data_IF_947297606491
#
_entry.id   IF_947297606491
#
_cell.length_a   1.000
_cell.length_b   1.000
_cell.length_c   1.000
_cell.angle_alpha   90.00
_cell.angle_beta   90.00
_cell.angle_gamma   90.00
#
_symmetry.space_group_name_H-M   'P 1'
#
loop_
_entity.id
_entity.type
_entity.pdbx_description
1 polymer ?
#
# COMPACT_ATOMS: atom_id res chain seq x y z
N UNK A 1 -15.64 23.38 -25.70
CA UNK A 1 -14.60 23.00 -24.39
C UNK A 1 -15.35 21.82 -23.64
N UNK A 2 -15.21 20.82 -23.38
CA UNK A 2 -15.77 19.43 -22.76
C UNK A 2 -15.80 18.42 -23.21
N UNK A 3 -14.49 17.93 -23.13
CA UNK A 3 -13.78 16.53 -23.80
C UNK A 3 -12.38 15.97 -22.43
N UNK A 4 -11.89 17.19 -21.76
CA UNK A 4 -10.89 16.61 -20.75
C UNK A 4 -11.01 16.21 -19.52
N UNK A 5 -12.14 16.05 -19.02
CA UNK A 5 -13.04 15.67 -17.54
C UNK A 5 -12.73 14.17 -17.13
N UNK A 6 -12.67 13.10 -18.49
CA UNK A 6 -13.48 11.99 -18.30
C UNK A 6 -12.45 10.96 -18.04
N UNK A 7 -10.52 11.37 -17.65
CA UNK A 7 -9.47 9.92 -17.97
C UNK A 7 -9.12 10.09 -16.69
N UNK A 8 -9.13 10.58 -15.70
CA UNK A 8 -8.78 10.59 -14.37
C UNK A 8 -9.49 9.91 -13.30
N UNK A 9 -10.45 9.11 -13.47
CA UNK A 9 -11.30 8.20 -12.98
C UNK A 9 -10.92 6.90 -12.49
N UNK A 10 -9.98 6.78 -10.98
CA UNK A 10 -9.72 5.55 -10.83
C UNK A 10 -8.00 4.63 -10.92
N UNK A 11 -7.54 5.72 -10.13
CA UNK A 11 -5.84 4.87 -10.18
C UNK A 11 -6.52 4.30 -8.39
N UNK A 12 -6.70 3.01 -8.82
CA UNK A 12 -6.24 2.19 -7.09
C UNK A 12 -5.51 1.69 -6.96
N UNK A 13 -4.69 2.28 -6.35
CA UNK A 13 -3.61 0.85 -6.12
C UNK A 13 -3.62 -0.14 -4.86
N UNK A 14 -4.06 -1.38 -5.04
CA UNK A 14 -4.04 -2.58 -4.07
C UNK A 14 -2.91 -2.86 -3.39
N UNK A 15 -2.31 -2.17 -2.71
CA UNK A 15 -1.69 -2.70 -1.71
C UNK A 15 -2.25 -3.23 -0.21
N UNK A 16 -2.22 -3.98 0.29
CA UNK A 16 -2.78 -4.76 1.63
C UNK A 16 -1.65 -3.96 2.54
N UNK A 17 -2.62 -3.53 3.39
CA UNK A 17 -2.22 -2.44 4.63
C UNK A 17 -3.07 -3.25 6.14
N UNK A 18 -2.03 -3.18 6.81
CA UNK A 18 -2.73 -3.75 8.46
C UNK A 18 -2.67 -2.12 9.08
N UNK A 19 -3.85 -2.13 9.36
CA UNK A 19 -4.33 -0.53 10.32
C UNK A 19 -4.46 -1.14 11.99
N UNK A 20 -3.60 -0.91 12.43
CA UNK A 20 -4.64 -1.38 14.46
C UNK A 20 -5.57 0.01 14.57
N UNK A 21 -6.31 -0.70 15.04
CA UNK A 21 -7.56 0.02 15.08
C UNK A 21 -8.26 0.85 16.66
N UNK A 22 -8.22 1.38 17.30
CA UNK A 22 -8.95 1.58 18.77
C UNK A 22 -10.60 0.92 18.46
N UNK A 23 -11.19 0.72 19.65
CA UNK A 23 -12.52 0.68 20.07
C UNK A 23 -13.57 1.27 19.60
N UNK A 24 -14.98 0.85 19.69
CA UNK A 24 -16.32 0.95 19.69
C UNK A 24 -17.52 -0.13 20.01
N UNK A 25 -17.90 -0.03 21.45
CA UNK A 25 -18.82 -0.66 21.84
C UNK A 25 -19.94 -1.56 20.55
N UNK A 26 -20.39 -2.79 21.50
CA UNK A 26 -20.46 -4.30 20.84
C UNK A 26 -22.12 -3.48 21.32
N UNK A 27 -23.23 -4.31 20.70
CA UNK A 27 -25.03 -4.50 21.31
C UNK A 27 -25.05 -5.90 21.02
N UNK A 28 -25.02 -6.87 22.65
CA UNK A 28 -25.10 -8.21 22.51
C UNK A 28 -26.42 -8.61 21.54
N UNK A 29 -26.12 -9.62 20.95
CA UNK A 29 -27.22 -10.92 20.17
C UNK A 29 -27.57 -12.09 20.83
N UNK A 30 -28.65 -12.68 21.04
CA UNK A 30 -28.74 -13.71 21.94
C UNK A 30 -28.28 -14.75 21.20
N UNK A 31 -28.70 -16.12 22.06
CA UNK A 31 -27.96 -17.36 21.68
C UNK A 31 -28.74 -18.18 20.98
N UNK A 32 -28.06 -18.56 19.97
CA UNK A 32 -28.25 -20.44 19.38
C UNK A 32 -29.46 -20.99 18.90
N UNK A 33 -29.68 -20.89 17.62
CA UNK A 33 -29.95 -22.22 17.01
C UNK A 33 -28.86 -23.15 16.41
N UNK A 34 -28.93 -24.69 16.59
CA UNK A 34 -27.82 -25.62 16.01
C UNK A 34 -27.33 -25.57 14.63
N UNK A 35 -26.59 -26.45 14.40
CA UNK A 35 -25.86 -26.01 13.14
C UNK A 35 -26.83 -27.48 11.99
N UNK A 36 -27.59 -26.05 11.36
CA UNK A 36 -27.72 -27.58 10.14
C UNK A 36 -26.47 -27.46 9.21
N UNK A 37 -26.36 -28.88 9.19
CA UNK A 37 -25.33 -29.26 7.57
C UNK A 37 -25.69 -28.74 6.58
N UNK A 38 -25.25 -27.65 6.16
CA UNK A 38 -24.92 -27.64 4.86
C UNK A 38 -24.28 -28.34 3.78
N UNK A 39 -24.79 -28.90 3.02
CA UNK A 39 -24.43 -29.83 2.40
C UNK A 39 -23.53 -29.04 1.17
N UNK A 40 -22.52 -29.05 1.11
CA UNK A 40 -22.07 -27.97 -0.14
C UNK A 40 -22.37 -28.40 -1.56
N UNK A 41 -22.99 -26.64 -1.66
CA UNK A 41 -23.28 -27.14 -3.45
C UNK A 41 -21.26 -27.25 -4.43
N UNK A 42 -21.53 -27.91 -4.89
CA UNK A 42 -20.12 -27.95 -5.94
C UNK A 42 -20.52 -26.32 -6.69
N UNK A 43 -19.34 -25.71 -6.46
CA UNK A 43 -18.92 -24.07 -6.95
C UNK A 43 -18.67 -24.87 -8.06
N UNK A 44 -19.56 -24.61 -9.29
CA UNK A 44 -19.66 -25.14 -10.74
C UNK A 44 -18.26 -24.14 -11.26
N UNK A 45 -16.92 -24.01 -10.93
CA UNK A 45 -16.18 -23.30 -11.40
C UNK A 45 -15.79 -24.41 -12.80
N UNK A 46 -16.61 -23.92 -14.19
CA UNK A 46 -15.68 -24.52 -15.12
C UNK A 46 -14.32 -24.48 -14.97
N UNK A 47 -13.37 -25.63 -15.27
CA UNK A 47 -12.05 -24.99 -15.61
C UNK A 47 -11.50 -24.72 -16.64
N UNK A 48 -10.82 -23.44 -16.99
CA UNK A 48 -10.24 -22.77 -17.79
C UNK A 48 -10.28 -24.10 -18.96
N UNK A 49 -10.37 -24.06 -20.21
CA UNK A 49 -10.00 -24.66 -21.65
C UNK A 49 -8.57 -24.61 -21.47
N UNK A 50 -7.96 -25.41 -22.19
CA UNK A 50 -6.46 -25.37 -22.93
C UNK A 50 -6.57 -24.08 -23.54
N UNK A 51 -7.39 -23.69 -24.78
CA UNK A 51 -7.93 -22.29 -25.57
C UNK A 51 -8.24 -21.56 -24.54
N UNK A 52 -8.62 -21.31 -23.56
CA UNK A 52 -9.39 -20.09 -23.02
C UNK A 52 -7.89 -19.89 -22.24
N UNK A 53 -7.15 -20.58 -21.49
CA UNK A 53 -5.88 -20.36 -20.87
C UNK A 53 -4.33 -19.83 -22.51
N UNK A 54 -4.71 -20.19 -23.52
CA UNK A 54 -3.98 -19.23 -24.48
C UNK A 54 -4.20 -17.80 -24.84
N UNK A 55 -6.25 -18.14 -24.90
CA UNK A 55 -6.26 -16.63 -25.06
C UNK A 55 -6.08 -15.56 -24.03
N UNK A 56 -6.15 -16.19 -22.56
CA UNK A 56 -6.06 -15.20 -21.49
C UNK A 56 -4.34 -14.92 -21.68
N UNK A 57 -3.52 -15.23 -21.77
CA UNK A 57 -2.21 -15.79 -21.26
C UNK A 57 -1.46 -14.39 -22.70
N UNK A 58 -2.22 -15.41 -24.04
CA UNK A 58 -2.05 -13.91 -25.38
C UNK A 58 -2.58 -12.90 -24.82
N UNK A 59 -4.01 -12.24 -24.17
CA UNK A 59 -4.27 -10.70 -24.20
C UNK A 59 -3.59 -10.27 -23.07
N UNK A 60 -2.92 -11.17 -21.96
CA UNK A 60 -2.21 -10.20 -20.76
C UNK A 60 -1.13 -9.99 -21.59
N UNK A 61 -0.20 -10.45 -22.19
CA UNK A 61 1.43 -10.48 -22.84
C UNK A 61 0.53 -9.42 -23.65
N UNK A 62 0.19 -9.25 -25.06
CA UNK A 62 -0.42 -8.12 -25.86
C UNK A 62 -1.04 -6.98 -25.71
N UNK A 63 -1.42 -7.28 -24.41
CA UNK A 63 -2.12 -5.91 -23.45
C UNK A 63 -0.64 -5.20 -22.87
N UNK A 64 0.26 -5.60 -22.16
CA UNK A 64 1.53 -5.03 -21.80
C UNK A 64 2.19 -4.69 -23.11
N UNK A 65 2.55 -5.04 -23.89
CA UNK A 65 3.17 -5.31 -25.06
C UNK A 65 2.91 -3.79 -25.66
N UNK A 66 1.52 -3.54 -26.04
CA UNK A 66 0.98 -1.97 -26.16
C UNK A 66 0.91 -1.02 -24.97
N UNK A 67 0.35 -1.69 -23.90
CA UNK A 67 0.43 -0.29 -22.88
C UNK A 67 1.08 0.07 -22.06
N UNK A 68 2.18 -0.64 -21.91
CA UNK A 68 3.27 -0.35 -20.75
C UNK A 68 4.17 0.88 -20.87
N UNK A 69 4.35 1.64 -20.00
CA UNK A 69 4.57 3.08 -20.13
C UNK A 69 6.52 2.84 -20.62
N UNK A 70 6.86 2.06 -20.48
CA UNK A 70 8.22 2.32 -20.84
C UNK A 70 8.35 1.13 -22.36
N UNK A 71 8.94 1.91 -23.23
CA UNK A 71 8.73 0.43 -24.64
C UNK A 71 10.04 -0.17 -24.39
N UNK A 72 11.13 -0.26 -23.48
CA UNK A 72 11.96 -0.87 -23.16
C UNK A 72 11.80 -1.76 -22.41
N UNK A 73 10.49 -1.76 -21.43
CA UNK A 73 9.95 -2.69 -20.48
C UNK A 73 10.75 -3.24 -19.38
N UNK A 74 11.34 -1.88 -19.25
CA UNK A 74 12.39 -1.90 -17.42
C UNK A 74 13.81 -2.54 -18.01
N UNK A 75 14.29 -2.41 -19.28
CA UNK A 75 15.37 -3.61 -19.85
C UNK A 75 14.83 -4.76 -20.17
N UNK A 76 13.75 -5.17 -19.69
CA UNK A 76 13.01 -6.85 -20.41
C UNK A 76 13.20 -6.92 -22.05
N UNK A 77 13.73 -7.92 -22.44
CA UNK A 77 13.44 -8.45 -23.55
C UNK A 77 11.75 -9.18 -23.94
N UNK A 78 10.76 -8.03 -23.96
CA UNK A 78 9.07 -8.68 -23.53
C UNK A 78 8.69 -10.16 -24.57
N UNK A 79 9.91 -10.01 -25.51
CA UNK A 79 9.25 -10.59 -26.88
C UNK A 79 9.98 -12.45 -26.02
N UNK A 80 10.84 -12.03 -25.75
CA UNK A 80 11.76 -13.67 -25.44
C UNK A 80 10.78 -13.83 -23.81
N UNK A 81 10.25 -12.93 -23.00
CA UNK A 81 9.58 -13.70 -22.02
C UNK A 81 8.53 -14.38 -22.58
N UNK A 82 7.54 -13.80 -23.73
CA UNK A 82 6.59 -14.55 -24.36
C UNK A 82 6.96 -15.66 -25.32
N UNK A 83 8.44 -16.14 -25.61
CA UNK A 83 8.87 -16.99 -26.02
C UNK A 83 8.94 -18.21 -24.69
N UNK A 84 9.77 -17.80 -23.50
CA UNK A 84 10.11 -18.43 -22.62
C UNK A 84 8.33 -18.89 -21.93
N UNK A 85 7.37 -18.23 -21.86
CA UNK A 85 6.34 -18.38 -20.96
C UNK A 85 5.06 -19.08 -22.06
N UNK A 86 5.06 -18.38 -23.07
CA UNK A 86 4.01 -19.40 -23.97
C UNK A 86 4.35 -21.37 -24.37
N UNK A 87 5.10 -22.05 -24.24
CA UNK A 87 5.06 -23.26 -24.01
C UNK A 87 4.72 -23.84 -22.65
N UNK A 88 4.50 -23.31 -21.35
CA UNK A 88 4.61 -23.47 -20.24
C UNK A 88 2.98 -23.68 -20.48
N UNK A 89 2.31 -22.78 -20.94
CA UNK A 89 0.66 -22.68 -20.46
C UNK A 89 0.10 -23.91 -21.34
N UNK A 90 0.61 -25.11 -22.16
CA UNK A 90 0.20 -25.99 -22.66
C UNK A 90 0.80 -27.24 -21.51
N UNK A 91 1.83 -26.91 -20.35
CA UNK A 91 1.98 -27.70 -19.86
C UNK A 91 1.24 -27.62 -17.86
N UNK A 92 0.57 -26.48 -17.78
CA UNK A 92 -0.10 -26.16 -16.75
C UNK A 92 -1.36 -27.28 -16.36
N UNK A 93 -1.29 -27.71 -15.13
CA UNK A 93 -2.73 -28.62 -14.71
C UNK A 93 -3.78 -28.47 -14.71
N UNK A 94 -3.74 -26.73 -13.62
CA UNK A 94 -4.74 -26.25 -13.18
C UNK A 94 -4.76 -24.92 -13.45
N UNK A 95 -5.74 -23.72 -13.00
CA UNK A 95 -5.96 -22.59 -13.32
C UNK A 95 -5.08 -21.82 -12.32
N UNK A 96 -4.99 -22.56 -10.99
CA UNK A 96 -4.10 -21.97 -10.09
C UNK A 96 -2.59 -21.73 -10.55
N UNK A 97 -2.23 -22.79 -11.25
CA UNK A 97 -1.02 -23.04 -11.48
C UNK A 97 -0.87 -22.15 -12.90
N UNK A 98 -1.30 -21.92 -13.58
CA UNK A 98 -1.92 -21.25 -14.54
C UNK A 98 -1.93 -19.73 -14.27
N UNK A 99 -2.46 -19.23 -13.38
CA UNK A 99 -2.73 -17.79 -12.17
C UNK A 99 -1.52 -17.70 -12.35
N UNK A 100 -0.73 -18.29 -11.23
CA UNK A 100 0.94 -18.54 -11.01
C UNK A 100 1.32 -17.87 -11.77
N UNK A 101 1.56 -18.80 -12.69
CA UNK A 101 2.39 -18.83 -13.87
C UNK A 101 2.41 -17.19 -14.98
N UNK A 102 0.77 -16.69 -15.14
CA UNK A 102 0.83 -15.20 -15.16
C UNK A 102 1.70 -14.04 -14.65
N UNK A 103 1.25 -14.41 -13.51
CA UNK A 103 1.54 -13.39 -12.16
C UNK A 103 3.43 -13.57 -12.46
N UNK A 104 3.97 -14.86 -12.38
CA UNK A 104 5.28 -14.59 -12.52
C UNK A 104 5.65 -13.54 -13.78
N UNK A 105 5.25 -14.23 -14.81
CA UNK A 105 5.41 -13.73 -15.97
C UNK A 105 5.47 -11.84 -15.90
N UNK A 106 4.36 -11.37 -15.53
CA UNK A 106 4.40 -9.97 -15.29
C UNK A 106 4.91 -9.82 -14.64
N UNK A 107 5.61 -10.32 -13.19
CA UNK A 107 6.43 -10.10 -12.30
C UNK A 107 7.73 -9.83 -13.09
N UNK A 108 8.58 -10.03 -14.24
CA UNK A 108 9.60 -9.72 -15.27
C UNK A 108 9.83 -8.25 -14.85
N UNK A 109 8.89 -8.09 -14.87
CA UNK A 109 8.55 -6.12 -15.56
C UNK A 109 9.52 -5.74 -14.36
N UNK A 110 9.94 -6.30 -13.01
CA UNK A 110 9.84 -5.42 -11.65
C UNK A 110 9.45 -4.19 -11.33
N UNK A 111 7.83 -3.93 -11.54
CA UNK A 111 7.28 -3.03 -11.07
C UNK A 111 6.31 -3.43 -10.34
N UNK A 112 5.86 -2.24 -9.44
CA UNK A 112 4.83 -2.46 -8.44
C UNK A 112 3.77 -2.60 -8.91
N UNK A 113 3.41 -1.72 -9.75
CA UNK A 113 2.02 -1.52 -10.46
C UNK A 113 1.28 -2.96 -11.35
N UNK A 114 1.93 -2.80 -12.32
CA UNK A 114 1.45 -4.03 -13.65
C UNK A 114 1.54 -5.46 -12.80
N UNK A 115 0.37 -5.30 -12.69
CA UNK A 115 -0.31 -6.68 -11.89
C UNK A 115 -1.68 -7.90 -12.32
N UNK A 116 -1.53 -8.87 -12.08
CA UNK A 116 -2.26 -10.11 -12.61
C UNK A 116 -3.26 -10.35 -11.44
N UNK A 117 -4.55 -10.13 -11.23
CA UNK A 117 -5.18 -10.72 -10.28
C UNK A 117 -5.90 -11.90 -10.49
N UNK A 118 -6.26 -12.67 -9.52
CA UNK A 118 -6.89 -13.85 -10.05
C UNK A 118 -8.65 -13.65 -10.15
N UNK A 119 -9.24 -14.80 -10.42
CA UNK A 119 -10.89 -13.93 -10.13
C UNK A 119 -10.54 -13.98 -8.91
N UNK A 120 -10.42 -14.61 -7.98
CA UNK A 120 -10.45 -14.50 -6.51
C UNK A 120 -10.34 -12.97 -6.28
N UNK A 121 -8.74 -12.99 -6.11
CA UNK A 121 -8.44 -11.79 -5.31
C UNK A 121 -9.06 -10.33 -6.16
N UNK A 122 -9.55 -10.79 -7.72
CA UNK A 122 -10.36 -9.62 -8.02
C UNK A 122 -11.65 -9.65 -7.32
N UNK A 123 -13.09 -10.51 -7.09
CA UNK A 123 -13.63 -10.51 -5.87
C UNK A 123 -13.60 -10.25 -4.64
N UNK A 124 -12.15 -10.23 -3.93
CA UNK A 124 -11.86 -9.83 -3.08
C UNK A 124 -11.61 -8.09 -2.72
N UNK A 125 -10.98 -8.31 -3.58
CA UNK A 125 -10.53 -6.67 -3.43
C UNK A 125 -11.81 -5.25 -3.92
N UNK A 126 -13.03 -6.31 -4.86
CA UNK A 126 -14.47 -5.23 -4.55
C UNK A 126 -14.89 -5.25 -3.51
N UNK A 127 -14.70 -6.11 -2.62
CA UNK A 127 -15.50 -6.21 -1.68
C UNK A 127 -15.12 -5.26 -0.52
N UNK A 128 -13.82 -4.35 -0.85
CA UNK A 128 -12.84 -4.00 0.41
C UNK A 128 -12.51 -4.68 2.07
N UNK A 129 -12.17 -6.01 1.38
CA UNK A 129 -12.11 -7.06 2.27
C UNK A 129 -10.88 -7.44 2.66
N UNK A 130 -9.90 -7.50 3.10
CA UNK A 130 -8.39 -8.41 3.38
C UNK A 130 -8.20 -9.43 4.31
N UNK A 131 -7.55 -10.11 3.58
CA UNK A 131 -6.87 -11.40 4.83
C UNK A 131 -6.35 -11.34 5.57
N UNK A 132 -6.14 -10.95 6.95
CA UNK A 132 -5.09 -11.11 7.84
C UNK A 132 -4.94 -11.97 8.99
N UNK A 133 -3.96 -12.03 10.14
CA UNK A 133 -3.68 -12.88 11.38
C UNK A 133 -3.52 -11.42 12.40
N UNK A 134 -3.57 -10.65 12.03
CA UNK A 134 -3.64 -9.36 13.36
C UNK A 134 -2.09 -9.18 13.68
N UNK A 135 -1.21 -9.45 12.75
CA UNK A 135 0.07 -8.85 13.29
C UNK A 135 0.48 -7.75 11.62
N UNK A 136 1.40 -7.30 12.00
CA UNK A 136 2.73 -6.48 10.67
C UNK A 136 4.37 -7.33 11.05
N UNK A 137 4.54 -7.09 9.74
CA UNK A 137 6.22 -7.94 10.21
C UNK A 137 6.32 -7.21 9.39
N UNK A 138 7.98 -6.35 9.47
CA UNK A 138 8.36 -5.33 9.21
C UNK A 138 9.83 -5.83 9.32
N UNK A 139 11.16 -5.53 8.58
CA UNK A 139 12.76 -5.91 8.52
C UNK A 139 12.88 -4.84 9.65
N UNK A 140 13.69 -5.09 10.81
CA UNK A 140 13.69 -4.04 11.98
C UNK A 140 15.04 -4.38 12.22
N UNK A 141 16.01 -3.48 12.56
CA UNK A 141 17.63 -3.96 12.29
C UNK A 141 18.21 -5.13 12.12
N UNK A 142 17.56 -5.81 11.00
CA UNK A 142 18.02 -6.65 9.56
C UNK A 142 17.05 -8.39 10.09
N UNK A 143 15.97 -7.95 10.77
CA UNK A 143 15.12 -9.25 11.75
C UNK A 143 13.88 -9.32 11.22
N UNK A 144 13.28 -9.85 10.66
CA UNK A 144 11.68 -9.99 10.56
C UNK A 144 11.14 -9.87 12.04
N UNK A 145 10.32 -8.85 12.01
CA UNK A 145 10.18 -8.17 13.94
C UNK A 145 8.38 -8.31 13.56
N UNK A 146 7.78 -8.62 14.66
CA UNK A 146 6.44 -7.97 14.63
C UNK A 146 6.18 -6.52 15.38
N UNK A 147 5.63 -5.52 13.97
CA UNK A 147 5.59 -4.08 14.46
C UNK A 147 4.27 -3.15 14.98
N UNK A 148 3.74 -4.62 14.55
CA UNK A 148 1.95 -4.12 14.91
C UNK A 148 0.97 -5.60 15.65
N UNK A 149 0.41 -5.17 16.80
CA UNK A 149 -0.54 -6.51 16.81
C UNK A 149 -1.90 -5.40 17.11
N UNK A 150 -2.94 -5.96 16.31
CA UNK A 150 -4.27 -5.66 16.52
C UNK A 150 -5.09 -6.57 17.94
N UNK A 151 -4.96 -5.37 18.88
CA UNK A 151 -4.92 -5.88 20.37
C UNK A 151 -6.42 -7.16 20.50
N UNK A 152 -7.13 -6.75 18.93
CA UNK A 152 -8.33 -7.65 19.33
C UNK A 152 -8.14 -9.06 18.87
N UNK A 153 -6.94 -9.51 17.83
CA UNK A 153 -6.69 -10.64 17.55
C UNK A 153 -6.45 -11.56 18.30
N UNK A 154 -6.33 -13.01 17.29
CA UNK A 154 -6.34 -14.21 18.37
C UNK A 154 -4.31 -13.82 18.56
N UNK A 155 -3.62 -13.36 17.52
CA UNK A 155 -2.53 -13.23 18.17
C UNK A 155 -2.11 -12.35 19.39
N UNK A 156 -2.63 -11.30 19.12
CA UNK A 156 -2.64 -10.73 21.00
C UNK A 156 -3.18 -11.42 21.94
N UNK A 157 -4.15 -12.55 21.76
CA UNK A 157 -4.54 -12.91 22.97
C UNK A 157 -3.73 -14.19 23.22
N UNK A 158 -2.60 -14.86 22.49
CA UNK A 158 -1.66 -15.69 22.43
C UNK A 158 -0.41 -15.21 22.66
N UNK A 159 -0.33 -13.49 23.39
CA UNK A 159 0.39 -13.12 24.04
C UNK A 159 1.87 -12.68 22.31
N UNK A 160 1.03 -12.58 21.79
CA UNK A 160 2.07 -11.76 20.28
C UNK A 160 1.85 -10.51 20.98
N UNK A 161 3.07 -9.84 21.05
CA UNK A 161 3.98 -8.25 21.09
C UNK A 161 4.49 -7.99 20.29
N UNK A 162 4.76 -6.46 19.44
CA UNK A 162 5.25 -5.83 19.10
C UNK A 162 7.00 -5.63 19.60
N UNK A 163 7.60 -6.04 18.94
CA UNK A 163 9.18 -6.42 18.98
C UNK A 163 9.95 -7.58 18.67
N UNK A 164 8.82 -8.36 19.41
CA UNK A 164 9.35 -10.01 19.17
C UNK A 164 9.59 -10.55 17.25
N UNK A 165 10.41 -11.14 17.42
CA UNK A 165 11.49 -11.87 16.16
C UNK A 165 10.84 -12.92 15.47
N UNK A 166 10.79 -12.92 14.20
CA UNK A 166 10.48 -14.34 13.71
C UNK A 166 11.54 -15.07 13.48
N UNK A 167 11.27 -16.73 14.06
CA UNK A 167 12.59 -17.71 14.33
C UNK A 167 12.14 -18.76 13.30
N UNK A 168 10.63 -19.46 13.25
CA UNK A 168 10.19 -19.85 12.35
C UNK A 168 9.22 -19.87 11.09
N UNK A 169 8.78 -20.53 10.63
CA UNK A 169 7.61 -20.23 9.47
C UNK A 169 6.91 -21.34 9.40
N UNK A 170 5.79 -22.09 10.00
CA UNK A 170 5.61 -23.55 9.62
C UNK A 170 6.70 -24.65 9.67
N UNK A 171 7.37 -24.61 11.32
CA UNK A 171 8.51 -25.17 11.29
C UNK A 171 9.90 -25.13 10.67
N UNK A 172 9.94 -24.59 9.49
CA UNK A 172 11.10 -23.58 8.89
C UNK A 172 11.68 -22.85 9.33
N UNK A 173 13.20 -22.50 9.85
CA UNK A 173 14.08 -21.15 9.59
C UNK A 173 13.75 -20.03 8.84
N UNK A 174 13.66 -18.88 9.66
CA UNK A 174 12.79 -18.19 9.07
C UNK A 174 13.90 -17.65 7.61
N UNK A 175 15.30 -17.83 8.16
CA UNK A 175 16.25 -17.29 6.83
C UNK A 175 15.95 -18.45 5.58
N UNK A 176 15.94 -19.64 5.86
CA UNK A 176 15.84 -20.64 5.04
C UNK A 176 14.25 -20.13 4.18
N UNK A 177 12.94 -20.32 4.98
CA UNK A 177 12.24 -19.35 4.51
C UNK A 177 12.18 -18.49 3.61
N UNK A 178 12.63 -17.56 3.59
CA UNK A 178 12.84 -16.41 3.32
C UNK A 178 13.62 -16.90 1.90
N UNK A 179 14.69 -17.37 1.98
CA UNK A 179 15.58 -17.85 0.64
C UNK A 179 14.83 -18.56 -0.39
N UNK A 180 13.96 -19.32 0.19
CA UNK A 180 13.12 -20.01 -0.53
C UNK A 180 12.14 -19.29 -1.67
N UNK A 181 11.48 -18.22 -1.08
CA UNK A 181 10.24 -17.59 -1.23
C UNK A 181 11.08 -16.04 -1.92
N UNK A 182 12.03 -15.67 -2.04
CA UNK A 182 12.60 -14.53 -2.79
C UNK A 182 12.36 -14.70 -4.18
N UNK A 183 12.62 -15.39 -4.45
CA UNK A 183 12.12 -15.94 -5.95
C UNK A 183 10.85 -15.84 -6.28
N UNK A 184 9.83 -16.30 -5.46
CA UNK A 184 8.51 -16.08 -5.30
C UNK A 184 7.69 -14.51 -5.42
N UNK A 185 8.67 -13.72 -4.53
CA UNK A 185 8.07 -12.07 -4.37
C UNK A 185 7.84 -11.37 -6.24
N UNK A 186 6.77 -11.81 -6.56
CA UNK A 186 6.16 -10.99 -8.20
C UNK A 186 7.17 -9.40 -8.02
N UNK A 187 7.35 -8.64 -9.22
CA UNK A 187 8.04 -8.21 -9.09
C UNK A 187 7.56 -6.58 -8.65
N UNK A 188 8.78 -5.83 -8.29
CA UNK A 188 8.94 -5.06 -7.32
C UNK A 188 9.41 -3.82 -7.67
N UNK A 189 9.34 -2.71 -7.46
CA UNK A 189 9.94 -1.38 -8.25
C UNK A 189 11.05 -0.67 -7.24
N UNK A 190 11.29 -1.79 -5.90
CA UNK A 190 12.31 -1.27 -5.61
C UNK A 190 12.72 -2.85 -4.21
N UNK A 191 14.03 -2.46 -3.79
CA UNK A 191 14.12 -3.66 -2.76
C UNK A 191 13.37 -3.51 -1.29
N UNK A 192 12.84 -2.58 -0.86
CA UNK A 192 12.24 -2.21 0.27
C UNK A 192 10.81 -2.85 -0.11
N UNK A 193 10.55 -2.47 -1.25
CA UNK A 193 8.85 -3.10 -1.63
C UNK A 193 8.84 -4.63 -2.17
N UNK A 194 10.21 -5.36 -2.51
CA UNK A 194 10.32 -6.55 -2.43
C UNK A 194 10.19 -7.03 -0.94
N UNK A 195 11.34 -6.68 -0.10
CA UNK A 195 11.37 -7.12 1.11
C UNK A 195 9.55 -7.31 1.83
N UNK A 196 8.79 -5.87 2.08
CA UNK A 196 7.87 -5.69 2.63
C UNK A 196 6.64 -6.89 1.88
N UNK A 197 7.01 -7.34 0.54
CA UNK A 197 5.69 -8.32 0.03
C UNK A 197 6.64 -9.53 0.49
N UNK A 198 7.74 -9.81 0.76
CA UNK A 198 8.17 -11.23 1.47
C UNK A 198 7.51 -11.26 2.34
N UNK A 199 7.73 -10.34 3.52
CA UNK A 199 7.11 -10.76 4.80
C UNK A 199 5.85 -10.49 4.58
N UNK A 200 4.90 -9.97 4.14
CA UNK A 200 3.21 -9.86 3.67
C UNK A 200 2.93 -11.55 3.18
N UNK A 201 3.71 -12.31 2.31
CA UNK A 201 3.37 -13.66 1.92
C UNK A 201 3.55 -14.87 3.08
N UNK A 202 4.21 -14.46 4.47
CA UNK A 202 4.00 -14.99 5.64
C UNK A 202 2.76 -14.90 6.20
N UNK A 203 1.96 -14.19 6.26
CA UNK A 203 0.38 -13.97 6.30
C UNK A 203 -0.56 -14.01 5.70
N UNK A 204 -0.06 -14.45 3.99
CA UNK A 204 -0.93 -14.25 2.93
C UNK A 204 -1.47 -15.45 3.01
N UNK A 205 -2.46 -15.84 2.69
CA UNK A 205 -3.21 -17.37 2.21
C UNK A 205 -4.99 -17.52 2.58
N UNK A 206 -5.51 -18.94 1.98
CA UNK A 206 -6.51 -18.67 2.22
C UNK A 206 -7.21 -18.19 3.48
N UNK A 207 -8.20 -17.97 3.23
CA UNK A 207 -9.13 -17.44 4.94
C UNK A 207 -9.57 -19.00 5.59
N UNK A 208 -9.09 -18.72 6.83
CA UNK A 208 -10.03 -20.19 7.71
C UNK A 208 -8.57 -20.78 7.58
N UNK A 209 -7.72 -20.67 6.93
CA UNK A 209 -5.70 -21.23 7.15
C UNK A 209 -5.14 -20.94 8.46
N UNK A 210 -4.36 -21.88 8.96
CA UNK A 210 -4.00 -21.66 9.49
C UNK A 210 -2.23 -21.99 9.61
N UNK A 211 -1.67 -21.64 10.41
CA UNK A 211 -0.08 -21.93 10.08
C UNK A 211 0.52 -21.80 11.83
N UNK A 212 2.06 -22.42 11.95
CA UNK A 212 2.50 -21.87 13.32
C UNK A 212 3.81 -21.06 12.93
N UNK A 213 3.72 -20.29 13.85
CA UNK A 213 5.13 -19.38 14.34
C UNK A 213 5.38 -19.10 15.35
N UNK A 214 7.40 -19.63 14.96
CA UNK A 214 7.92 -19.45 16.39
C UNK A 214 8.88 -17.81 16.34
N UNK A 215 8.28 -17.12 17.65
CA UNK A 215 8.77 -15.95 17.78
C UNK A 215 9.59 -15.92 19.11
N UNK A 216 10.77 -14.92 18.67
CA UNK A 216 11.58 -14.78 20.47
C UNK A 216 11.80 -13.66 21.05
N UNK A 217 10.86 -13.73 22.14
CA UNK A 217 10.72 -12.58 23.09
C UNK A 217 12.17 -11.42 23.25
N UNK A 218 11.97 -10.23 23.88
CA UNK A 218 13.43 -9.82 24.25
C UNK A 218 14.44 -9.95 24.97
N UNK A 219 13.53 -11.17 26.04
CA UNK A 219 14.37 -12.08 27.03
C UNK A 219 15.22 -13.30 26.32
N UNK A 220 14.57 -13.54 24.88
CA UNK A 220 15.47 -14.45 24.14
C UNK A 220 14.42 -15.99 24.40
N UNK A 221 13.49 -16.04 25.25
CA UNK A 221 12.51 -17.13 25.13
C UNK A 221 11.55 -17.01 23.79
N UNK A 222 11.22 -17.94 23.96
CA UNK A 222 10.68 -18.75 22.78
C UNK A 222 9.09 -18.73 22.85
N UNK A 223 8.29 -18.32 21.41
CA UNK A 223 6.71 -18.70 21.74
C UNK A 223 6.49 -19.08 20.42
N UNK A 224 5.59 -20.41 20.69
CA UNK A 224 4.84 -20.72 20.01
C UNK A 224 3.65 -20.70 19.34
N UNK A 225 3.21 -20.16 18.40
CA UNK A 225 1.93 -19.68 18.32
C UNK A 225 0.84 -20.05 17.14
N UNK A 226 -0.20 -20.44 16.97
CA UNK A 226 -1.21 -20.89 16.33
C UNK A 226 -1.47 -19.55 15.51
N UNK A 227 -1.27 -18.93 14.46
CA UNK A 227 -2.34 -17.83 13.70
C UNK A 227 -3.05 -18.58 12.31
N UNK A 228 -4.34 -18.05 12.93
CA UNK A 228 -4.93 -18.13 11.46
C UNK A 228 -5.86 -16.83 11.17
N UNK A 229 -5.90 -16.81 9.76
CA UNK A 229 -6.12 -16.04 8.87
C UNK A 229 -7.46 -16.02 8.59
N UNK A 230 -8.27 -14.38 9.08
CA UNK A 230 -9.36 -14.01 8.77
C UNK A 230 -9.88 -13.29 8.01
N UNK A 231 -11.22 -13.03 6.97
CA UNK A 231 -11.39 -12.04 6.68
C UNK A 231 -11.98 -10.32 7.48
N UNK A 232 -10.84 -9.28 7.26
CA UNK A 232 -11.45 -8.32 8.38
C UNK A 232 -11.80 -7.34 7.21
N UNK A 233 -12.88 -6.23 7.67
CA UNK A 233 -13.39 -5.23 6.50
C UNK A 233 -12.02 -4.34 6.88
N UNK A 234 -11.83 -3.77 5.67
CA UNK A 234 -10.69 -2.55 6.00
C UNK A 234 -10.91 -1.69 7.00
N UNK A 235 -9.63 -0.90 7.47
CA UNK A 235 -10.30 0.31 8.50
C UNK A 235 -10.39 1.50 7.73
N UNK A 236 -11.14 2.39 8.54
CA UNK A 236 -11.42 3.75 7.85
C UNK A 236 -10.51 4.16 6.90
N UNK A 237 -10.88 5.17 6.21
CA UNK A 237 -9.99 5.75 5.11
C UNK A 237 -8.93 6.50 6.33
N UNK A 238 -9.76 7.39 7.01
CA UNK A 238 -9.10 8.36 7.55
C UNK A 238 -9.48 7.88 9.71
N UNK A 239 -8.53 8.59 9.86
CA UNK A 239 -8.54 8.62 11.48
C UNK A 239 -7.84 10.12 12.10
N UNK A 240 -8.57 10.86 13.09
CA UNK A 240 -7.38 11.89 13.84
C UNK A 240 -7.61 12.22 15.21
N UNK A 241 -7.39 12.97 15.50
CA UNK A 241 -7.11 13.34 16.99
C UNK A 241 -6.10 14.73 17.42
N UNK A 242 -6.59 14.94 18.76
CA UNK A 242 -5.46 16.00 18.80
C UNK A 242 -4.59 15.31 20.38
N UNK A 243 -2.98 15.37 19.79
CA UNK A 243 -1.97 15.03 21.06
C UNK A 243 -2.07 15.87 22.00
N UNK A 244 -1.16 15.10 22.62
CA UNK A 244 -1.60 15.48 24.79
C UNK A 244 -0.43 17.34 24.53
N UNK A 245 0.34 17.22 23.10
CA UNK A 245 1.06 18.42 22.79
C UNK A 245 0.12 19.52 22.23
N UNK A 246 -0.58 19.36 21.99
CA UNK A 246 -1.97 20.33 21.27
C UNK A 246 -1.69 20.13 19.81
N UNK A 247 -0.82 19.65 18.95
CA UNK A 247 -1.01 19.40 17.86
C UNK A 247 -1.81 18.35 17.25
N UNK A 248 -2.50 18.85 16.11
CA UNK A 248 -3.34 17.99 15.23
C UNK A 248 -2.76 16.78 14.70
N UNK A 249 -3.11 15.65 14.56
CA UNK A 249 -2.92 13.98 13.80
C UNK A 249 -4.26 13.80 13.50
N UNK A 250 -3.58 13.51 11.76
CA UNK A 250 -4.44 13.09 10.98
C UNK A 250 -3.85 11.59 10.28
N UNK A 251 -4.16 10.34 10.70
CA UNK A 251 -4.23 9.39 9.47
C UNK A 251 -5.06 8.79 8.26
N UNK A 252 -4.13 9.03 7.37
CA UNK A 252 -4.57 8.77 6.14
C UNK A 252 -3.90 7.09 5.69
N UNK A 253 -5.22 6.13 5.94
CA UNK A 253 -5.03 4.91 5.63
C UNK A 253 -4.93 4.65 3.67
N UNK A 254 -5.71 4.85 3.15
CA UNK A 254 -5.67 4.97 1.49
C UNK A 254 -6.07 6.02 0.91
N UNK A 255 -6.18 6.39 -0.62
CA UNK A 255 -6.71 7.57 -0.43
C UNK A 255 -8.15 7.14 -1.87
N UNK A 256 -9.14 6.72 -0.96
CA UNK A 256 -9.61 6.45 -1.70
C UNK A 256 -11.43 7.09 -1.76
N UNK A 257 -12.17 7.64 -2.42
CA UNK A 257 -12.64 8.95 -2.31
C UNK A 257 -14.01 8.13 -1.85
N UNK A 258 -14.86 8.89 -0.26
CA UNK A 258 -14.30 9.91 -0.76
C UNK A 258 -13.41 10.63 0.46
N UNK A 259 -12.49 10.42 0.94
CA UNK A 259 -11.64 10.56 1.94
C UNK A 259 -11.38 12.17 2.04
N UNK A 260 -11.70 12.74 0.83
CA UNK A 260 -11.28 14.36 1.16
C UNK A 260 -12.04 14.87 2.07
N UNK A 261 -13.23 14.25 1.71
CA UNK A 261 -14.44 14.59 3.01
C UNK A 261 -13.79 14.75 4.73
N UNK A 262 -13.97 13.44 4.58
CA UNK A 262 -13.21 12.99 6.26
C UNK A 262 -12.27 14.13 6.44
N UNK A 263 -11.16 14.18 5.75
CA UNK A 263 -9.87 15.03 5.57
C UNK A 263 -10.23 16.14 6.30
N UNK A 264 -11.41 17.05 5.05
CA UNK A 264 -11.88 18.60 5.75
C UNK A 264 -12.08 18.60 7.18
N UNK A 265 -13.39 17.98 7.21
CA UNK A 265 -14.16 17.24 8.60
C UNK A 265 -12.77 17.46 9.78
N UNK A 266 -11.92 16.53 9.23
CA UNK A 266 -11.03 16.52 10.49
C UNK A 266 -9.83 17.58 10.52
N UNK A 267 -9.42 18.38 9.65
CA UNK A 267 -8.88 19.88 9.55
C UNK A 267 -9.56 20.25 9.84
N UNK A 268 -10.96 20.92 9.75
CA UNK A 268 -11.83 21.86 10.40
C UNK A 268 -12.23 21.70 12.06
N UNK A 269 -11.91 20.22 12.49
CA UNK A 269 -11.78 20.12 14.27
C UNK A 269 -10.27 20.43 14.45
N UNK A 270 -9.64 20.76 13.70
CA UNK A 270 -8.27 21.01 14.34
C UNK A 270 -7.46 22.24 13.56
N UNK A 271 -8.29 23.19 13.29
CA UNK A 271 -8.08 24.28 12.64
C UNK A 271 -7.14 25.13 13.85
N UNK A 272 -7.68 25.45 15.28
CA UNK A 272 -6.79 25.93 16.17
C UNK A 272 -5.56 25.20 16.41
N UNK A 273 -4.97 24.17 16.11
CA UNK A 273 -3.87 23.30 15.92
C UNK A 273 -2.67 24.13 15.63
N UNK A 274 -1.48 23.92 16.50
CA UNK A 274 -0.29 24.86 16.77
C UNK A 274 0.53 24.31 14.82
N UNK A 275 0.21 23.50 15.05
CA UNK A 275 0.53 22.70 13.65
C UNK A 275 0.24 21.15 13.65
N UNK A 276 0.43 20.50 12.36
CA UNK A 276 -0.78 19.13 11.93
C UNK A 276 0.41 18.39 11.59
N UNK A 277 0.34 16.92 11.89
CA UNK A 277 0.87 15.77 11.32
C UNK A 277 -0.20 15.11 10.70
N UNK A 278 0.36 14.51 9.84
CA UNK A 278 -0.12 13.70 8.34
C UNK A 278 0.56 12.62 8.08
N UNK A 279 -0.32 11.41 9.14
CA UNK A 279 0.59 9.90 8.86
C UNK A 279 0.34 9.24 7.75
N UNK A 280 1.04 9.32 6.85
CA UNK A 280 1.29 8.24 5.96
C UNK A 280 1.72 7.01 5.92
N UNK A 281 2.37 6.58 6.84
CA UNK A 281 2.92 5.02 7.10
C UNK A 281 2.21 4.12 7.12
N UNK A 282 2.03 3.34 6.18
CA UNK A 282 1.23 2.16 6.19
C UNK A 282 -0.05 2.70 4.65
N UNK A 283 -0.12 4.08 4.19
CA UNK A 283 -1.34 4.17 3.24
C UNK A 283 -0.01 3.73 1.62
N UNK A 284 -0.69 2.87 0.91
CA UNK A 284 -0.15 2.33 -0.42
C UNK A 284 -0.59 3.21 -1.54
N UNK A 285 -1.18 4.06 -1.27
CA UNK A 285 -1.71 5.28 -2.19
C UNK A 285 -3.59 4.96 -2.31
N UNK A 286 -3.48 5.07 -4.16
CA UNK A 286 -5.31 4.71 -4.18
C UNK A 286 -5.26 6.32 -5.51
N UNK A 287 -6.56 6.84 -5.04
CA UNK A 287 -6.95 7.68 -6.32
C UNK A 287 -6.27 8.72 -6.24
N UNK A 288 -5.79 9.41 -7.34
CA UNK A 288 -5.55 10.80 -7.43
C UNK A 288 -6.11 12.01 -7.27
N UNK A 289 -6.85 12.00 -7.53
CA UNK A 289 -8.17 12.95 -7.58
C UNK A 289 -8.53 13.10 -5.76
N UNK A 290 -8.01 12.29 -4.75
CA UNK A 290 -7.98 12.43 -3.58
C UNK A 290 -7.11 13.07 -2.84
N UNK A 291 -5.88 12.87 -3.76
CA UNK A 291 -4.72 13.65 -3.26
C UNK A 291 -4.78 14.74 -3.96
N UNK A 292 -5.09 15.24 -4.62
CA UNK A 292 -5.41 16.25 -4.83
C UNK A 292 -6.33 17.63 -4.57
N UNK A 293 -7.27 16.85 -4.23
CA UNK A 293 -8.38 17.79 -3.48
C UNK A 293 -7.82 17.88 -1.83
N UNK A 294 -7.17 16.87 -1.10
CA UNK A 294 -6.46 17.43 -0.40
C UNK A 294 -5.39 17.91 0.16
N UNK A 295 -4.55 17.97 -1.24
CA UNK A 295 -3.73 18.58 -1.71
C UNK A 295 -3.94 20.35 -1.53
N UNK A 296 -5.44 20.51 -1.79
CA UNK A 296 -5.77 22.06 -1.59
C UNK A 296 -5.33 22.71 -0.62
N UNK A 297 -6.09 21.88 0.25
CA UNK A 297 -6.16 22.48 1.77
C UNK A 297 -4.66 23.10 2.25
N UNK A 298 -3.55 23.48 1.35
CA UNK A 298 -2.19 23.45 1.57
C UNK A 298 -1.09 24.20 0.52
N UNK A 299 -2.01 25.01 -0.08
CA UNK A 299 -1.64 25.91 -1.24
C UNK A 299 -2.54 27.11 -1.51
N UNK A 300 -2.62 28.06 -1.14
CA UNK A 300 -3.04 29.29 -1.55
C UNK A 300 -3.48 29.57 -3.13
N UNK A 301 -2.25 29.03 -4.05
CA UNK A 301 -2.28 29.38 -5.33
C UNK A 301 -2.47 27.70 -6.11
N UNK A 302 -3.07 27.63 -7.62
CA UNK A 302 -2.78 26.02 -8.28
C UNK A 302 -1.56 26.21 -8.55
N UNK A 303 -0.84 24.74 -7.88
CA UNK A 303 0.24 24.40 -7.44
C UNK A 303 0.68 23.02 -8.30
N UNK A 304 1.60 23.01 -8.87
CA UNK A 304 1.64 21.47 -9.95
C UNK A 304 1.57 21.00 -9.01
N UNK A 305 1.06 19.64 -9.20
CA UNK A 305 1.54 18.04 -8.32
C UNK A 305 2.14 17.42 -9.68
N UNK A 306 3.02 17.93 -10.47
CA UNK A 306 3.86 17.21 -11.52
C UNK A 306 3.15 17.08 -12.97
N UNK A 307 3.59 15.30 -13.05
CA UNK A 307 2.63 14.99 -14.56
C UNK A 307 2.91 13.70 -14.68
N UNK A 308 1.59 13.20 -15.22
CA UNK A 308 1.92 11.98 -15.80
C UNK A 308 2.27 11.85 -17.34
N UNK A 309 3.13 10.59 -17.71
CA UNK A 309 3.46 10.87 -19.08
C UNK A 309 3.67 9.56 -19.73
N UNK A 310 2.65 9.41 -20.87
CA UNK A 310 2.53 7.77 -21.20
C UNK A 310 3.80 7.45 -21.83
N UNK A 311 3.47 5.92 -22.68
CA UNK A 311 4.40 5.67 -23.60
C UNK A 311 4.77 6.16 -25.10
N UNK A 312 3.65 7.15 -25.48
CA UNK A 312 3.86 8.19 -26.61
C UNK A 312 4.52 9.41 -26.14
N UNK A 313 4.63 9.70 -25.32
CA UNK A 313 5.03 10.79 -24.71
C UNK A 313 4.43 11.63 -24.64
N UNK A 314 2.77 11.63 -24.25
CA UNK A 314 2.24 12.56 -24.15
C UNK A 314 1.94 12.69 -22.44
N UNK A 315 1.77 13.98 -22.27
CA UNK A 315 1.90 14.41 -20.95
C UNK A 315 0.64 14.84 -20.12
N UNK A 316 0.35 14.32 -19.18
CA UNK A 316 -1.01 14.94 -18.27
C UNK A 316 -0.68 15.88 -17.19
N UNK A 317 -1.08 16.80 -17.07
CA UNK A 317 -0.34 17.80 -16.12
C UNK A 317 -1.02 17.38 -14.80
N UNK A 318 -0.69 17.70 -13.27
CA UNK A 318 -1.52 17.81 -12.26
C UNK A 318 -1.09 18.99 -11.64
N UNK A 319 -2.77 19.37 -11.23
CA UNK A 319 -2.31 20.98 -10.56
C UNK A 319 -3.39 20.48 -8.91
N UNK A 320 -2.97 20.88 -7.76
CA UNK A 320 -3.88 21.06 -7.30
C UNK A 320 -4.20 22.26 -6.27
N UNK A 321 -5.14 22.99 -5.40
CA UNK A 321 -5.46 24.25 -5.47
C UNK A 321 -6.02 24.89 -6.28
N UNK A 322 -7.21 25.66 -6.05
CA UNK A 322 -7.45 27.15 -6.97
C UNK A 322 -7.36 28.25 -5.92
N UNK A 323 -7.73 29.89 -6.91
CA UNK A 323 -7.68 30.42 -5.93
C UNK A 323 -8.69 31.17 -5.24
N UNK A 324 -8.33 30.28 -4.00
CA UNK A 324 -9.10 30.54 -2.83
C UNK A 324 -8.12 30.46 -1.65
N UNK A 325 -8.22 31.41 -1.16
CA UNK A 325 -7.08 31.97 0.00
C UNK A 325 -8.29 31.53 1.72
N UNK A 326 -9.20 31.61 1.36
CA UNK A 326 -9.96 31.48 2.89
C UNK A 326 -10.24 29.87 3.77
N UNK A 327 -9.72 29.19 2.93
CA UNK A 327 -9.59 27.78 3.46
C UNK A 327 -7.95 26.92 3.13
N UNK A 328 -7.43 27.69 3.64
CA UNK A 328 -5.86 27.05 3.35
C UNK A 328 -5.44 26.91 4.83
N UNK A 329 -4.97 26.04 5.07
CA UNK A 329 -4.32 25.42 6.44
C UNK A 329 -3.14 26.20 6.40
N UNK A 330 -2.48 27.55 7.32
CA UNK A 330 -1.49 28.03 7.31
C UNK A 330 -0.56 27.91 8.64
N UNK A 331 -0.57 26.69 8.99
CA UNK A 331 0.17 26.24 10.48
C UNK A 331 1.23 25.43 9.90
N UNK A 332 2.42 25.05 10.53
CA UNK A 332 3.48 24.00 10.35
C UNK A 332 2.76 22.62 10.22
N UNK A 333 2.96 22.33 9.14
CA UNK A 333 2.84 20.40 8.71
C UNK A 333 4.35 19.66 8.86
N UNK A 334 4.35 18.90 9.79
CA UNK A 334 5.07 17.13 9.24
C UNK A 334 4.41 15.83 8.39
N UNK A 335 4.66 15.30 7.90
CA UNK A 335 4.54 14.07 6.96
C UNK A 335 5.21 12.81 7.18
N UNK A 336 4.68 11.80 8.28
CA UNK A 336 5.32 10.85 8.86
C UNK A 336 4.99 9.71 7.01
N UNK A 337 6.45 9.11 7.17
CA UNK A 337 6.36 8.03 5.97
C UNK A 337 6.90 6.48 5.94
N UNK A 338 7.04 5.96 5.71
CA UNK A 338 7.45 4.24 5.95
C UNK A 338 7.00 4.01 4.26
N UNK A 339 8.08 2.51 4.58
CA UNK A 339 8.47 1.78 3.46
C UNK A 339 7.11 1.32 2.86
N UNK A 340 6.20 1.44 3.54
CA UNK A 340 4.89 1.19 3.01
C UNK A 340 3.83 2.33 2.62
N UNK A 341 4.39 4.03 2.31
CA UNK A 341 3.72 4.94 2.10
C UNK A 341 4.12 4.67 0.51
N UNK A 342 2.94 4.58 -0.42
CA UNK A 342 3.70 4.23 -2.13
C UNK A 342 2.71 5.16 -3.06
N UNK A 343 2.77 4.98 -3.87
CA UNK A 343 1.76 5.59 -5.22
C UNK A 343 1.33 7.63 -4.50
N UNK A 344 -0.30 7.50 -4.25
CA UNK A 344 -0.76 8.49 -3.87
C UNK A 344 -0.06 9.51 -3.02
N UNK A 345 0.82 8.74 -1.42
CA UNK A 345 1.30 8.78 -0.81
C UNK A 345 2.33 9.70 -1.03
N UNK A 346 3.45 8.70 -1.81
CA UNK A 346 4.32 9.42 -2.67
C UNK A 346 4.60 10.81 -3.14
N UNK A 347 3.49 10.36 -3.95
CA UNK A 347 3.07 12.26 -4.46
C UNK A 347 2.72 13.25 -3.51
N UNK A 348 1.83 12.72 -2.69
CA UNK A 348 1.56 14.01 -1.81
C UNK A 348 2.67 14.38 -1.00
N UNK A 349 3.24 13.48 0.04
CA UNK A 349 4.84 13.40 0.57
C UNK A 349 5.56 14.34 -0.16
N UNK A 350 6.11 14.29 -1.57
CA UNK A 350 7.08 14.41 -2.07
C UNK A 350 6.78 15.57 -2.75
N UNK A 351 5.63 16.45 -3.44
CA UNK A 351 5.17 17.27 -3.53
C UNK A 351 5.14 18.65 -2.41
N UNK A 352 4.27 18.33 -1.15
CA UNK A 352 4.18 18.84 -0.03
C UNK A 352 6.12 19.25 0.15
N UNK A 353 6.79 18.20 0.61
CA UNK A 353 8.42 18.57 0.51
C UNK A 353 9.19 19.74 -0.01
N UNK A 354 8.83 18.88 -2.20
CA UNK A 354 9.31 19.76 -2.68
C UNK A 354 9.27 21.32 -2.78
N UNK A 355 8.37 21.91 -2.29
CA UNK A 355 7.25 22.69 -2.12
C UNK A 355 7.57 23.78 -0.98
N UNK A 356 8.73 22.92 0.34
CA UNK A 356 8.82 23.23 1.58
C UNK A 356 7.32 23.91 2.42
N UNK A 357 6.27 23.10 2.03
CA UNK A 357 5.53 23.06 2.47
C UNK A 357 5.33 21.93 4.22
N UNK A 358 5.59 21.44 3.84
CA UNK A 358 5.56 20.22 4.72
C UNK A 358 7.59 20.08 4.80
N UNK A 359 7.66 19.33 6.30
CA UNK A 359 9.05 18.71 7.24
C UNK A 359 8.42 17.21 6.46
N UNK A 360 8.83 15.82 6.24
CA UNK A 360 9.12 14.53 5.67
C UNK A 360 9.88 13.90 7.07
N UNK A 361 9.31 13.06 7.92
CA UNK A 361 9.80 12.56 9.03
C UNK A 361 9.30 10.55 9.26
N UNK A 362 10.75 10.22 9.35
CA UNK A 362 10.49 8.90 9.34
C UNK A 362 11.78 8.20 8.71
N UNK A 363 10.76 6.95 7.86
CA UNK A 363 11.63 6.18 6.83
C UNK A 363 11.31 5.99 5.43
N UNK A 364 12.30 5.80 4.67
CA UNK A 364 12.18 6.00 2.99
C UNK A 364 11.37 5.26 2.66
N UNK A 365 10.24 6.02 1.62
CA UNK A 365 9.13 5.34 1.17
C UNK A 365 8.72 3.92 0.34
N UNK A 366 7.97 3.95 -0.28
CA UNK A 366 7.73 2.43 -1.05
C UNK A 366 9.22 2.63 -2.53
N UNK A 367 9.05 3.92 -2.98
CA UNK A 367 9.73 4.17 -4.52
C UNK A 367 8.46 2.88 -5.44
N UNK A 368 7.35 3.19 -5.02
CA UNK A 368 5.98 2.61 -6.21
C UNK A 368 5.03 3.18 -6.52
N UNK A 369 5.66 4.41 -7.72
CA UNK A 369 5.02 4.83 -8.04
C UNK A 369 4.79 4.99 -9.68
N UNK A 370 3.86 5.05 -10.01
CA UNK A 370 3.59 4.40 -11.61
C UNK A 370 2.05 4.87 -11.56
N UNK A 371 1.37 5.13 -13.21
CA UNK A 371 -0.39 5.38 -13.08
C UNK A 371 -0.49 4.37 -13.79
N UNK A 372 -2.05 3.43 -13.20
CA UNK A 372 -2.67 2.58 -14.06
C UNK A 372 -3.74 3.62 -14.92
N UNK A 373 -3.84 3.62 -15.59
CA UNK A 373 -5.16 4.33 -16.34
C UNK A 373 -6.43 3.40 -16.36
N UNK A 374 -6.69 1.92 -15.83
CA UNK A 374 -7.66 1.18 -16.15
C UNK A 374 -7.33 -0.01 -15.44
N UNK A 375 -7.93 -0.91 -14.51
CA UNK A 375 -7.93 -2.52 -14.73
C UNK A 375 -8.61 -2.94 -15.88
N UNK A 376 -8.07 -4.34 -16.56
CA UNK A 376 -8.94 -4.63 -17.31
C UNK A 376 -9.28 -5.98 -17.03
N UNK A 377 -10.41 -6.65 -17.58
CA UNK A 377 -10.75 -7.82 -17.25
C UNK A 377 -10.39 -8.60 -18.39
N UNK A 378 -9.66 -9.77 -18.02
CA UNK A 378 -9.17 -10.90 -18.60
C UNK A 378 -9.87 -12.04 -18.84
N UNK A 379 -9.94 -12.95 -20.15
CA UNK A 379 -10.57 -13.97 -20.28
C UNK A 379 -10.32 -15.24 -19.12
N UNK A 380 -11.41 -15.94 -18.47
CA UNK A 380 -10.92 -16.88 -17.18
C UNK A 380 -11.45 -16.08 -16.29
N UNK A 381 -11.82 -14.73 -16.16
CA UNK A 381 -12.19 -13.98 -15.40
C UNK A 381 -10.74 -13.20 -14.03
N UNK A 382 -9.67 -13.57 -14.49
CA UNK A 382 -9.06 -12.63 -13.76
C UNK A 382 -9.05 -11.02 -14.36
N UNK A 383 -7.97 -10.09 -13.63
CA UNK A 383 -8.01 -8.58 -14.01
C UNK A 383 -6.33 -8.17 -13.87
N UNK A 384 -6.04 -7.32 -15.16
CA UNK A 384 -4.77 -7.14 -15.35
C UNK A 384 -4.58 -5.40 -15.14
N UNK A 385 -4.05 -4.75 -14.39
CA UNK A 385 -3.52 -3.99 -14.15
C UNK A 385 -2.26 -3.50 -14.87
N UNK A 386 -2.00 -2.53 -15.47
CA UNK A 386 -0.45 -2.50 -16.13
C UNK A 386 0.10 -0.56 -15.67
N UNK A 387 0.80 -0.54 -15.84
CA UNK A 387 1.45 0.92 -15.44
C UNK A 387 1.46 1.66 -16.98
N UNK A 388 0.63 2.67 -17.43
CA UNK A 388 0.43 3.23 -18.57
C UNK A 388 1.25 4.66 -18.54
N UNK A 389 1.78 4.53 -17.16
CA UNK A 389 2.03 6.17 -17.01
C UNK A 389 3.45 6.55 -16.13
N UNK A 390 4.04 7.38 -16.32
CA UNK A 390 5.46 7.29 -15.63
C UNK A 390 5.13 8.76 -14.61
N UNK A 391 5.41 8.85 -13.64
CA UNK A 391 5.33 9.85 -12.36
C UNK A 391 6.34 10.59 -12.69
N UNK A 392 6.46 11.85 -13.50
CA UNK A 392 6.97 13.33 -12.44
C UNK A 392 7.39 14.05 -11.84
N UNK A 393 7.77 14.49 -10.79
CA UNK A 393 6.80 15.48 -9.56
C UNK A 393 7.28 17.03 -10.51
N UNK A 394 7.01 18.03 -10.10
CA UNK A 394 7.48 19.18 -10.54
C UNK A 394 8.45 19.85 -10.60
N UNK A 395 9.12 19.30 -9.94
CA UNK A 395 10.92 19.72 -10.28
C UNK A 395 11.68 18.57 -10.96
N UNK A 396 10.96 17.56 -12.17
CA UNK A 396 11.49 16.29 -12.70
C UNK A 396 11.92 15.19 -12.03
N UNK A 397 11.90 15.35 -11.13
CA UNK A 397 11.97 13.85 -9.97
C UNK A 397 11.28 12.80 -10.87
N UNK A 398 11.93 11.64 -10.87
CA UNK A 398 11.29 10.73 -10.80
C UNK A 398 11.15 9.57 -9.26
N UNK A 399 9.82 9.41 -8.90
CA UNK A 399 9.99 8.13 -7.31
C UNK A 399 9.98 7.05 -7.50
N UNK A 400 9.63 6.33 -8.83
CA UNK A 400 9.82 4.99 -9.06
C UNK A 400 10.99 4.55 -9.26
N UNK A 401 11.23 3.62 -8.08
CA UNK A 401 12.60 3.06 -7.76
C UNK A 401 13.14 3.68 -6.35
N UNK A 402 12.94 5.15 -6.51
CA UNK A 402 13.67 5.68 -5.13
C UNK A 402 12.46 5.97 -4.09
N UNK A 403 11.36 6.18 -4.26
CA UNK A 403 10.53 6.78 -3.19
C UNK A 403 11.28 8.75 -2.29
N UNK A 404 9.85 9.08 -2.07
CA UNK A 404 10.49 9.99 -0.78
C UNK A 404 11.49 9.65 0.40
N UNK A 405 12.50 10.46 0.46
CA UNK A 405 13.24 10.76 1.25
C UNK A 405 13.11 11.71 2.00
N UNK A 406 12.76 11.13 3.48
CA UNK A 406 12.62 12.03 4.52
C UNK A 406 13.72 13.03 4.65
N UNK A 407 13.04 14.08 4.94
CA UNK A 407 13.92 15.58 5.62
C UNK A 407 14.48 14.82 7.23
N UNK A 408 13.94 14.44 8.25
CA UNK A 408 13.76 13.93 9.28
C UNK A 408 14.08 12.54 9.34
N UNK A 409 15.03 11.64 8.89
CA UNK A 409 15.60 10.08 8.35
C UNK A 409 15.00 9.39 10.40
N UNK A 410 13.82 8.58 10.42
CA UNK A 410 14.00 7.97 11.91
C UNK A 410 14.34 6.85 11.87
N UNK A 411 15.00 6.33 12.48
CA UNK A 411 15.05 4.57 12.48
C UNK A 411 13.82 4.03 13.37
N UNK A 412 13.31 2.51 12.70
CA UNK A 412 12.15 2.06 13.55
C UNK A 412 13.35 1.41 14.51
N UNK A 413 13.55 0.79 15.49
CA UNK A 413 14.14 -0.05 16.74
C UNK A 413 13.33 -1.02 17.39
N UNK A 414 13.93 -2.08 17.60
CA UNK A 414 13.22 -3.40 18.20
C UNK A 414 12.88 -2.58 19.68
N UNK A 415 13.93 -2.36 20.25
CA UNK A 415 13.72 -1.55 21.64
C UNK A 415 12.49 -0.22 21.59
N UNK A 416 12.08 0.37 20.87
CA UNK A 416 11.15 1.80 20.37
C UNK A 416 9.73 0.60 20.98
N UNK A 417 9.56 -0.11 19.66
CA UNK A 417 8.46 -1.58 19.53
C UNK A 417 8.43 -2.02 20.89
N UNK A 418 9.34 -2.48 21.63
CA UNK A 418 9.02 -3.00 23.07
C UNK A 418 8.17 -2.40 23.90
N UNK A 419 8.93 -0.56 23.87
CA UNK A 419 8.69 0.34 25.19
C UNK A 419 7.26 0.94 24.33
N UNK A 420 6.58 0.42 23.00
CA UNK A 420 5.39 1.28 22.52
C UNK A 420 5.75 2.51 22.29
N UNK A 421 7.31 3.28 22.09
CA UNK A 421 7.49 4.44 21.48
C UNK A 421 7.21 4.46 20.07
N UNK A 422 6.93 5.41 19.69
CA UNK A 422 6.77 6.06 18.52
C UNK A 422 7.63 7.23 17.99
N UNK A 423 9.29 6.46 17.89
CA UNK A 423 10.29 7.76 17.88
C UNK A 423 9.92 8.68 16.62
N UNK A 424 9.39 7.91 15.53
CA UNK A 424 8.58 9.56 14.18
C UNK A 424 8.00 10.32 14.73
N UNK A 425 6.75 10.16 15.53
CA UNK A 425 6.01 10.97 15.88
C UNK A 425 6.39 12.05 16.48
N UNK A 426 7.21 11.24 17.77
CA UNK A 426 8.36 12.19 18.66
C UNK A 426 9.24 13.47 17.75
N UNK A 427 9.78 13.07 16.82
CA UNK A 427 10.70 13.82 16.22
C UNK A 427 9.55 14.63 15.05
N UNK A 428 8.68 14.43 14.53
CA UNK A 428 7.76 15.43 14.22
C UNK A 428 6.82 16.50 15.17
N UNK A 429 6.62 15.88 16.16
CA UNK A 429 6.51 16.78 17.15
C UNK A 429 7.70 17.68 17.25
N UNK A 430 8.57 17.30 17.57
CA UNK A 430 9.92 18.09 17.73
C UNK A 430 10.15 19.03 16.28
N UNK A 431 10.11 18.92 15.68
CA UNK A 431 10.03 19.42 14.11
C UNK A 431 8.61 21.08 13.78
N UNK A 432 7.57 20.35 14.63
CA UNK A 432 6.84 21.30 14.83
C UNK A 432 6.89 22.77 16.10
N UNK A 433 7.57 22.50 16.87
CA UNK A 433 7.46 23.26 17.70
C UNK A 433 9.08 24.07 17.75
N UNK A 434 9.91 23.50 16.57
CA UNK A 434 11.10 24.87 16.10
C UNK A 434 10.62 25.58 15.49
N UNK A 435 10.92 27.15 14.77
CA UNK A 435 10.40 27.90 14.68
C UNK A 435 10.77 28.32 13.02
N UNK A 436 11.80 27.30 12.40
CA UNK A 436 12.66 27.07 11.31
C UNK A 436 11.78 26.43 10.01
N UNK A 437 10.23 26.63 10.44
CA UNK A 437 9.40 26.45 9.37
C UNK A 437 8.72 27.30 9.49
N UNK A 438 9.41 28.56 8.98
CA UNK A 438 8.75 30.24 8.47
C UNK A 438 8.02 29.47 7.15
N UNK A 439 6.60 29.64 6.66
CA UNK A 439 6.10 29.65 6.19
C UNK A 439 6.44 30.91 5.12
N UNK A 440 7.24 30.07 4.37
CA UNK A 440 7.91 30.85 2.95
C UNK A 440 6.50 32.12 2.55
N UNK A 441 6.85 33.29 3.26
CA UNK A 441 6.40 34.29 3.37
C UNK A 441 5.86 34.55 1.67
N UNK A 442 4.21 34.83 1.69
CA UNK A 442 4.13 35.12 -0.11
C UNK A 442 4.72 36.20 0.35
N UNK A 443 5.59 36.30 -1.24
CA UNK A 443 5.63 38.08 -1.60
C UNK A 443 4.59 38.10 -2.31
N UNK A 444 4.50 39.36 -1.79
CA UNK A 444 3.52 40.01 -2.13
C UNK A 444 4.03 40.71 -3.56
#
# INVERSE_FOLDING_TARGET
MGITRLWVRRCIVGLILLSATALSSIPRVPAASSPRSFAGQPASSDSLSAKDRIKAFEEVWRTIDEKYYDPRFNGVNWQNIHDRYRPLVDRVEGDDDFYAMLKRMVGELHDAHTRFHTPRERRERKKQQTVTVGIAIFEVEGRPTIVAVDPNSQAARQGVEAGMTLRSVGGTPIADWLAANTARVEGTSSERATRLRLYYRIIDGEPGSSFKVELARADGTLLEVTLVRRIVSEAPAATWRRLASGFGYIKLNVWESPIHKEFKRALERLTDAPGLIIDLRGNPGGEVDEVLRIAEHFFTKRTSFGKFVSRSGRALQLFAGEENEDEVYSGAVAILVNESSGSGSEMFAGVLQENGRAVVVGRQSCGCLLGIAKFREVEGGGELAVSELAYLSPKGRKLEGRGVIPDEPVALTIADLQRHRDAALEVAENVLRTPTLKTSTVAR
#
